data_IF_426805491254
#
_entry.id   IF_426805491254
#
_cell.length_a   1.000
_cell.length_b   1.000
_cell.length_c   1.000
_cell.angle_alpha   90.00
_cell.angle_beta   90.00
_cell.angle_gamma   90.00
#
_symmetry.space_group_name_H-M   'P 1'
#
loop_
_entity.id
_entity.type
_entity.pdbx_description
1 polymer ?
#
# COMPACT_ATOMS: atom_id res chain seq x y z
N UNK A 1 13.03 3.74 8.02
CA UNK A 1 14.14 3.30 6.74
C UNK A 1 13.37 3.31 5.83
N UNK A 2 12.53 4.36 5.37
CA UNK A 2 11.87 4.82 3.56
C UNK A 2 12.95 5.04 2.75
N UNK A 3 14.23 4.84 3.23
CA UNK A 3 15.62 5.17 2.90
C UNK A 3 15.38 4.66 1.41
N UNK A 4 15.55 2.91 1.79
CA UNK A 4 15.43 1.88 0.55
C UNK A 4 14.25 2.69 -0.18
N UNK A 5 13.53 2.37 -0.37
CA UNK A 5 12.04 2.70 -1.20
C UNK A 5 12.45 3.66 -1.77
N UNK A 6 12.87 5.03 -1.28
CA UNK A 6 12.50 6.25 -1.76
C UNK A 6 13.81 5.97 -2.56
N UNK A 7 14.63 5.85 -2.07
CA UNK A 7 16.01 5.53 -2.91
C UNK A 7 16.68 5.17 -4.36
N UNK A 8 15.81 4.05 -4.07
CA UNK A 8 15.51 2.86 -5.47
C UNK A 8 14.45 3.39 -6.39
N UNK A 9 13.43 3.72 -5.88
CA UNK A 9 12.46 4.66 -6.92
C UNK A 9 13.10 5.75 -7.34
N UNK A 10 13.70 6.81 -6.64
CA UNK A 10 14.05 8.06 -7.46
C UNK A 10 15.49 7.65 -8.27
N UNK A 11 16.16 6.30 -7.91
CA UNK A 11 16.96 5.83 -8.81
C UNK A 11 16.72 5.42 -9.89
N UNK A 12 15.33 4.64 -10.32
CA UNK A 12 14.36 4.16 -11.14
C UNK A 12 13.96 5.08 -12.15
N UNK A 13 12.99 5.81 -11.48
CA UNK A 13 12.31 7.35 -12.44
C UNK A 13 13.98 8.38 -12.84
N UNK A 14 15.03 8.75 -12.49
CA UNK A 14 16.18 9.06 -13.16
C UNK A 14 16.82 8.47 -14.40
N UNK A 15 16.34 6.97 -14.45
CA UNK A 15 17.12 5.79 -15.67
C UNK A 15 16.61 5.41 -16.32
N UNK A 16 15.64 4.91 -15.37
CA UNK A 16 14.54 4.14 -16.64
C UNK A 16 12.98 4.42 -17.36
N UNK A 17 13.26 5.81 -17.32
CA UNK A 17 11.93 6.25 -17.86
C UNK A 17 11.26 6.09 -19.09
N UNK A 18 10.21 5.34 -19.28
CA UNK A 18 9.88 4.85 -20.57
C UNK A 18 9.45 5.97 -21.74
N UNK A 19 8.15 6.53 -20.52
CA UNK A 19 7.32 8.05 -21.51
C UNK A 19 7.87 8.87 -21.38
N UNK A 20 7.58 10.02 -21.73
CA UNK A 20 7.57 11.60 -20.75
C UNK A 20 7.17 11.70 -19.27
N UNK A 21 8.20 11.61 -18.43
CA UNK A 21 7.53 11.92 -17.02
C UNK A 21 6.06 12.77 -16.72
N UNK A 22 5.24 12.09 -16.21
CA UNK A 22 4.00 12.46 -16.38
C UNK A 22 4.30 14.01 -15.34
N UNK A 23 3.31 14.78 -15.64
CA UNK A 23 3.14 16.30 -15.17
C UNK A 23 2.78 16.39 -14.07
N UNK A 24 3.51 17.43 -13.27
CA UNK A 24 3.24 16.97 -11.97
C UNK A 24 1.80 18.03 -11.14
N UNK A 25 1.67 19.08 -12.13
CA UNK A 25 0.37 19.61 -12.08
C UNK A 25 -1.21 18.78 -13.20
N UNK A 26 -0.75 17.72 -13.00
CA UNK A 26 -2.24 17.14 -14.17
C UNK A 26 -2.70 16.41 -12.72
N UNK A 27 -4.19 16.66 -13.15
CA UNK A 27 -4.80 15.42 -12.35
C UNK A 27 -4.67 13.90 -12.54
N UNK A 28 -4.41 13.90 -13.63
CA UNK A 28 -4.34 12.86 -14.72
C UNK A 28 -3.21 11.83 -13.51
N UNK A 29 -2.01 12.89 -13.48
CA UNK A 29 -0.96 12.01 -12.99
C UNK A 29 -1.12 11.41 -11.76
N UNK A 30 -2.30 12.38 -10.53
CA UNK A 30 -2.56 12.04 -9.29
C UNK A 30 -3.40 10.58 -9.09
N UNK A 31 -4.93 10.71 -10.20
CA UNK A 31 -5.57 9.76 -10.86
C UNK A 31 -4.62 8.21 -11.19
N UNK A 32 -3.91 8.68 -11.90
CA UNK A 32 -2.70 6.74 -11.89
C UNK A 32 -2.21 6.76 -11.13
N UNK A 33 -1.80 7.39 -10.73
CA UNK A 33 -0.62 7.35 -9.08
C UNK A 33 -1.39 6.86 -7.79
N UNK A 34 -2.63 7.19 -7.76
CA UNK A 34 -3.41 6.68 -6.66
C UNK A 34 -4.37 5.01 -6.97
N UNK A 35 -4.42 4.88 -8.57
CA UNK A 35 -4.76 3.70 -8.71
C UNK A 35 -3.49 2.62 -8.67
N UNK A 36 -1.96 2.94 -8.70
CA UNK A 36 -1.19 2.71 -8.91
C UNK A 36 -0.12 2.18 -7.82
N UNK A 37 -0.33 2.74 -6.68
CA UNK A 37 -0.27 2.91 -5.44
C UNK A 37 -1.68 1.65 -4.87
N UNK A 38 -2.26 1.87 -5.12
CA UNK A 38 -3.50 0.71 -4.39
C UNK A 38 -3.44 -0.54 -5.05
N UNK A 39 -2.62 -0.79 -6.47
CA UNK A 39 -2.58 -1.66 -7.28
C UNK A 39 -1.36 -3.17 -6.66
N UNK A 40 -0.36 -2.06 -5.96
CA UNK A 40 1.10 -1.79 -5.91
C UNK A 40 0.81 -2.84 -4.39
N UNK A 41 0.49 -2.00 -3.55
CA UNK A 41 -0.19 -2.89 -2.11
C UNK A 41 -1.05 -3.99 -2.70
N UNK A 42 -2.08 -3.86 -3.55
CA UNK A 42 -2.92 -5.39 -3.57
C UNK A 42 -1.59 -6.12 -3.83
N UNK A 43 -1.09 -6.49 -4.73
CA UNK A 43 -0.07 -7.56 -5.10
C UNK A 43 0.79 -7.94 -3.70
N UNK A 44 1.38 -7.01 -3.17
CA UNK A 44 2.20 -6.92 -2.40
C UNK A 44 0.92 -8.00 -0.68
N UNK A 45 0.28 -7.51 -1.04
CA UNK A 45 -0.96 -8.06 0.34
C UNK A 45 -1.12 -9.65 -0.22
N UNK A 46 -1.52 -9.67 -1.29
CA UNK A 46 -2.17 -10.84 -1.82
C UNK A 46 -0.66 -11.86 -1.81
N UNK A 47 0.29 -11.84 -2.81
CA UNK A 47 1.81 -12.24 -2.38
C UNK A 47 2.15 -12.45 -0.47
N UNK A 48 1.44 -11.69 -0.29
CA UNK A 48 1.82 -11.95 1.79
C UNK A 48 0.94 -12.96 2.22
N UNK A 49 -0.14 -13.15 1.72
CA UNK A 49 -0.81 -14.01 1.42
C UNK A 49 -0.71 -16.04 0.94
N UNK A 50 -0.12 -15.84 -0.01
CA UNK A 50 0.08 -16.79 -0.90
C UNK A 50 1.29 -17.50 -0.87
N UNK A 51 2.60 -16.07 -0.64
CA UNK A 51 3.81 -17.11 -0.74
C UNK A 51 4.73 -16.57 0.39
N UNK A 52 5.43 -17.65 0.80
CA UNK A 52 5.80 -17.85 2.32
C UNK A 52 6.94 -16.88 3.01
N UNK A 53 7.83 -16.24 1.76
CA UNK A 53 8.31 -15.10 2.21
C UNK A 53 7.98 -14.20 2.51
N UNK A 54 7.29 -13.56 2.02
CA UNK A 54 6.42 -12.51 1.76
C UNK A 54 5.34 -12.95 3.23
N UNK A 55 4.74 -13.71 3.20
CA UNK A 55 4.02 -14.22 4.92
C UNK A 55 4.56 -13.93 6.62
N UNK A 56 5.76 -14.25 6.29
CA UNK A 56 6.66 -14.34 6.84
C UNK A 56 6.91 -12.62 7.77
N UNK A 57 6.80 -11.82 6.66
CA UNK A 57 7.04 -10.49 6.88
C UNK A 57 5.72 -9.89 7.53
N UNK A 58 4.45 -10.69 7.01
CA UNK A 58 3.23 -10.18 7.65
C UNK A 58 2.04 -10.35 8.92
N UNK A 59 2.36 -12.04 8.72
CA UNK A 59 2.45 -12.96 9.93
C UNK A 59 2.34 -12.23 11.27
N UNK A 60 2.98 -11.17 10.84
CA UNK A 60 3.23 -10.68 12.77
C UNK A 60 1.74 -9.32 13.02
N UNK A 61 1.31 -8.97 11.88
CA UNK A 61 -0.22 -8.20 11.91
C UNK A 61 -0.90 -9.14 11.63
N UNK A 62 -0.96 -10.20 11.50
CA UNK A 62 -2.75 -11.13 11.68
C UNK A 62 -2.06 -11.93 12.73
N UNK A 63 -1.03 -11.64 13.91
CA UNK A 63 -1.37 -12.67 15.49
C UNK A 63 -1.53 -11.55 16.52
N UNK A 64 -2.44 -10.58 15.95
CA UNK A 64 -2.63 -9.82 16.81
C UNK A 64 -4.21 -11.04 17.41
N UNK A 65 -4.00 -11.11 18.92
CA UNK A 65 -5.38 -11.33 19.74
C UNK A 65 -6.84 -10.42 19.99
N UNK A 66 -6.60 -9.43 19.27
CA UNK A 66 -7.79 -8.47 19.39
C UNK A 66 -7.25 -7.21 18.50
N UNK A 67 -8.78 -6.93 17.79
CA UNK A 67 -8.51 -6.44 16.72
C UNK A 67 -9.67 -5.17 16.63
N UNK A 68 -8.19 -3.97 16.69
CA UNK A 68 -8.14 -2.66 16.30
C UNK A 68 -7.54 -1.51 16.01
N UNK A 69 -7.29 -0.29 16.10
CA UNK A 69 -6.94 0.13 15.40
C UNK A 69 -5.13 0.37 15.87
N UNK A 70 -4.82 -0.50 16.72
CA UNK A 70 -3.31 -0.74 17.47
C UNK A 70 -2.88 -1.77 16.38
N UNK A 71 -3.76 -2.53 16.07
CA UNK A 71 -3.35 -4.23 14.67
C UNK A 71 -2.56 -3.41 13.88
N UNK A 72 -3.41 -2.55 12.79
CA UNK A 72 -2.69 -1.52 12.13
C UNK A 72 -1.10 -0.99 11.87
N UNK A 73 -0.98 -0.83 13.78
CA UNK A 73 0.50 -0.78 13.82
C UNK A 73 1.92 -1.64 13.95
N UNK A 74 0.92 -3.19 14.12
CA UNK A 74 2.03 -4.28 14.62
C UNK A 74 2.37 -4.74 12.83
N UNK A 75 3.52 -4.30 12.87
CA UNK A 75 3.88 -4.40 11.59
C UNK A 75 5.42 -5.01 11.60
N UNK A 76 5.45 -6.23 10.79
CA UNK A 76 6.69 -7.31 10.63
C UNK A 76 7.51 -6.34 10.23
N UNK A 77 8.88 -6.71 11.16
CA UNK A 77 10.44 -5.81 10.91
C UNK A 77 10.19 -5.83 9.19
N UNK A 78 10.63 -6.93 8.29
CA UNK A 78 10.76 -7.53 7.42
C UNK A 78 9.93 -6.72 6.66
N UNK A 79 8.83 -6.22 7.03
CA UNK A 79 7.31 -5.81 5.87
C UNK A 79 8.11 -4.66 4.84
N UNK A 80 8.70 -3.65 5.38
CA UNK A 80 9.23 -2.55 4.76
C UNK A 80 10.43 -3.17 3.15
N UNK A 81 10.96 -4.02 3.71
CA UNK A 81 11.97 -4.66 2.69
C UNK A 81 11.35 -6.08 1.32
N UNK A 82 10.12 -5.83 1.87
CA UNK A 82 9.14 -7.22 0.88
C UNK A 82 8.50 -6.20 0.08
N UNK A 83 7.54 -4.88 0.29
CA UNK A 83 6.97 -4.49 -0.37
C UNK A 83 7.04 -3.45 -1.05
N UNK A 84 8.35 -2.96 -1.00
CA UNK A 84 8.83 -1.72 -2.04
C UNK A 84 8.96 -1.95 -3.48
N UNK A 85 9.47 -3.22 -4.00
CA UNK A 85 9.26 -3.61 -4.93
C UNK A 85 8.53 -3.32 -6.10
N UNK A 86 6.95 -3.73 -5.41
CA UNK A 86 5.65 -3.67 -5.73
C UNK A 86 5.32 -2.01 -6.50
N UNK A 87 5.88 -1.00 -5.87
CA UNK A 87 5.89 0.02 -6.49
C UNK A 87 6.84 0.70 -7.40
N UNK A 88 7.63 0.20 -7.58
CA UNK A 88 8.96 0.25 -8.56
C UNK A 88 8.37 0.77 -9.88
N UNK A 89 7.29 -0.33 -10.31
CA UNK A 89 6.77 -0.57 -12.09
C UNK A 89 5.99 1.48 -12.09
N UNK A 90 6.04 1.83 -10.87
CA UNK A 90 5.47 3.53 -10.80
C UNK A 90 6.68 4.37 -11.48
N UNK A 91 7.89 3.93 -10.71
CA UNK A 91 8.82 5.39 -11.09
C UNK A 91 9.08 5.59 -12.45
N UNK A 92 8.55 4.20 -13.40
CA UNK A 92 9.22 4.55 -14.50
C UNK A 92 8.19 5.83 -15.46
N UNK A 93 7.49 5.91 -14.74
CA UNK A 93 6.36 7.46 -15.39
C UNK A 93 6.00 8.54 -14.45
N UNK A 94 5.81 8.15 -12.84
CA UNK A 94 5.07 9.11 -12.07
C UNK A 94 6.32 9.55 -10.96
N UNK A 95 5.83 11.10 -10.83
CA UNK A 95 6.68 11.72 -9.87
C UNK A 95 7.46 10.83 -8.40
N UNK A 96 8.44 11.23 -7.95
CA UNK A 96 8.56 11.20 -6.82
C UNK A 96 7.69 11.32 -5.43
N UNK A 97 7.53 13.04 -5.69
CA UNK A 97 6.47 13.28 -4.56
C UNK A 97 5.55 12.90 -4.84
N UNK A 98 4.84 13.18 -6.16
CA UNK A 98 3.32 12.28 -5.76
C UNK A 98 3.06 10.86 -5.82
N UNK A 99 4.18 10.10 -5.51
CA UNK A 99 4.06 8.61 -5.26
C UNK A 99 4.04 8.87 -3.34
N UNK A 100 5.49 9.54 -3.36
CA UNK A 100 4.94 9.60 -1.83
C UNK A 100 3.60 10.02 -1.00
N UNK A 101 3.32 10.94 -1.55
CA UNK A 101 1.75 11.18 -1.31
C UNK A 101 0.76 10.32 -1.46
N UNK A 102 0.82 9.59 -2.25
CA UNK A 102 -0.36 8.82 -2.12
C UNK A 102 0.20 7.55 -1.63
N UNK A 103 1.43 6.71 -1.18
CA UNK A 103 1.98 5.86 -0.27
C UNK A 103 1.26 5.91 0.82
N UNK A 104 1.49 7.67 1.68
CA UNK A 104 0.82 7.93 2.60
C UNK A 104 -0.46 7.75 2.94
N UNK A 105 -1.28 8.57 1.88
CA UNK A 105 -2.59 8.29 1.59
C UNK A 105 -3.21 6.64 1.69
N UNK A 106 -2.49 5.46 1.02
CA UNK A 106 -2.83 4.55 1.43
C UNK A 106 -2.64 4.16 2.42
N UNK A 107 -1.09 4.66 3.16
CA UNK A 107 -1.05 3.97 4.82
C UNK A 107 -2.41 4.49 5.95
N UNK A 108 -2.69 5.58 5.69
CA UNK A 108 -3.65 6.05 6.51
C UNK A 108 -5.18 5.61 6.20
N UNK A 109 -5.30 5.28 5.08
CA UNK A 109 -6.60 4.09 4.43
C UNK A 109 -6.46 2.81 5.28
N UNK A 110 -5.41 2.36 5.08
CA UNK A 110 -4.96 0.97 5.86
C UNK A 110 -4.91 1.40 7.42
N UNK A 111 -4.71 1.88 7.74
CA UNK A 111 -4.54 2.25 9.76
C UNK A 111 -6.48 2.60 9.37
N UNK A 112 -7.14 3.53 9.25
CA UNK A 112 -8.18 3.32 9.66
C UNK A 112 -9.21 2.09 9.35
N UNK A 113 -9.16 1.18 8.09
CA UNK A 113 -10.15 -0.20 8.15
C UNK A 113 -9.81 -0.45 8.86
N UNK A 114 -8.76 -0.82 9.88
CA UNK A 114 -8.27 -1.40 11.16
C UNK A 114 -9.77 -1.36 12.36
N UNK A 115 -11.00 -1.35 12.25
CA UNK A 115 -11.66 -0.88 13.48
C UNK A 115 -12.83 -1.67 13.23
N UNK A 116 -13.55 -1.88 14.57
CA UNK A 116 -14.82 -2.68 15.01
C UNK A 116 -15.82 -1.41 15.17
N UNK A 117 -15.34 -0.54 15.16
CA UNK A 117 -16.95 0.80 15.42
C UNK A 117 -17.33 0.95 14.37
N UNK A 118 -17.07 -0.01 13.07
CA UNK A 118 -18.04 0.66 11.46
C UNK A 118 -18.24 -0.85 11.50
N UNK A 119 -19.77 -1.11 11.59
CA UNK A 119 -20.00 -2.66 10.83
C UNK A 119 -19.95 -3.27 9.69
N UNK A 120 -20.72 -2.08 8.88
CA UNK A 120 -21.05 -1.77 7.50
C UNK A 120 -21.18 -0.56 7.07
N UNK A 121 -20.54 -0.54 5.89
CA UNK A 121 -21.09 1.00 4.76
C UNK A 121 -21.89 0.58 3.28
N UNK A 122 -22.70 -0.12 3.71
CA UNK A 122 -24.14 -0.27 2.82
C UNK A 122 -23.28 -0.67 1.30
N UNK A 123 -23.72 0.29 0.28
CA UNK A 123 -23.78 0.58 -0.87
C UNK A 123 -21.77 0.19 -1.34
N UNK A 124 -21.23 1.01 -0.52
CA UNK A 124 -19.93 1.56 -0.70
C UNK A 124 -18.93 -0.33 -0.24
N UNK A 125 -19.29 -1.14 0.15
CA UNK A 125 -18.64 -1.82 0.63
C UNK A 125 -18.96 -3.09 -1.29
N UNK A 126 -19.65 -2.91 -1.89
CA UNK A 126 -19.38 -3.07 -3.56
C UNK A 126 -17.98 -3.13 -3.97
N UNK A 127 -17.30 -1.50 -3.76
CA UNK A 127 -16.44 -1.11 -4.40
C UNK A 127 -14.85 -0.68 -3.35
N UNK A 128 -15.08 -0.90 -2.36
CA UNK A 128 -14.19 -0.28 -1.51
C UNK A 128 -13.67 -1.48 -0.28
N UNK A 129 -12.55 -1.82 0.14
CA UNK A 129 -12.17 -2.20 1.46
C UNK A 129 -12.84 -1.59 2.56
N UNK A 130 -13.42 -2.11 3.31
CA UNK A 130 -14.29 -1.30 4.51
C UNK A 130 -13.66 -2.09 5.70
N UNK A 131 -14.01 -1.58 7.02
CA UNK A 131 -13.84 -1.97 8.02
C UNK A 131 -14.26 -3.42 8.44
N UNK A 132 -15.61 -3.67 7.64
CA UNK A 132 -16.10 -5.26 8.02
C UNK A 132 -15.31 -5.80 6.92
N UNK A 133 -15.06 -5.45 5.45
CA UNK A 133 -14.18 -7.19 5.05
C UNK A 133 -12.64 -7.19 5.62
N UNK A 134 -12.34 -5.91 6.19
CA UNK A 134 -10.58 -6.16 6.82
C UNK A 134 -10.93 -7.27 7.81
N UNK A 135 -11.93 -6.88 8.86
CA UNK A 135 -11.91 -7.82 9.98
C UNK A 135 -12.19 -9.00 9.63
N UNK A 136 -13.14 -9.47 8.45
CA UNK A 136 -13.49 -11.13 7.88
C UNK A 136 -11.78 -11.49 7.83
N UNK A 137 -11.39 -10.33 7.06
CA UNK A 137 -9.70 -10.91 6.49
C UNK A 137 -8.82 -10.94 7.67
N UNK A 138 -9.04 -10.67 8.75
CA UNK A 138 -7.80 -10.74 10.18
C UNK A 138 -8.89 -11.84 11.17
N UNK A 139 -9.62 -12.40 10.84
CA UNK A 139 -10.28 -12.66 12.21
C UNK A 139 -10.44 -14.55 11.35
#
# INVERSE_FOLDING_TARGET
MKSIELTSYIWVYENFHIFSRLPWNSPITYWVTFIGVDLGYYWFHRMAHEVNLFWASHQTHHSAENYNLSTALRQGALQTYCSWIFYLPLALFVPPPIFLIHTQMNLLYQFWIHTEMISNLGPFEYFLNTPSHHRVHHG
#
